data_IF_279434157165
#
_entry.id   IF_279434157165
#
_cell.length_a   1.000
_cell.length_b   1.000
_cell.length_c   1.000
_cell.angle_alpha   90.00
_cell.angle_beta   90.00
_cell.angle_gamma   90.00
#
_symmetry.space_group_name_H-M   'P 1'
#
loop_
_entity.id
_entity.type
_entity.pdbx_description
1 polymer ?
#
# COMPACT_ATOMS: atom_id res chain seq x y z
N UNK A 1 -23.72 -14.08 -4.17
CA UNK A 1 -22.20 -13.23 -3.96
C UNK A 1 -21.16 -14.41 -4.61
N UNK A 2 -20.38 -13.75 -5.52
CA UNK A 2 -19.62 -14.71 -6.05
C UNK A 2 -18.32 -14.49 -5.43
N UNK A 3 -17.44 -15.18 -4.96
CA UNK A 3 -16.25 -14.87 -4.09
C UNK A 3 -15.19 -15.90 -5.05
N UNK A 4 -13.78 -14.60 -5.70
CA UNK A 4 -12.95 -15.44 -6.22
C UNK A 4 -11.51 -14.85 -6.17
N UNK A 5 -10.66 -15.78 -5.67
CA UNK A 5 -9.47 -15.74 -4.81
C UNK A 5 -8.37 -16.13 -6.57
N UNK A 6 -7.16 -14.68 -6.53
CA UNK A 6 -6.34 -14.57 -7.34
C UNK A 6 -5.51 -14.70 -6.66
N UNK A 7 -4.58 -16.01 -7.39
CA UNK A 7 -3.41 -16.28 -6.77
C UNK A 7 -2.15 -15.97 -7.48
N UNK A 8 -1.31 -15.32 -6.62
CA UNK A 8 -0.05 -15.25 -7.26
C UNK A 8 0.77 -16.61 -6.91
N UNK A 9 1.12 -17.06 -8.18
CA UNK A 9 2.01 -18.22 -8.12
C UNK A 9 3.45 -18.60 -7.96
N UNK A 10 4.07 -16.46 -7.61
CA UNK A 10 5.47 -16.83 -6.96
C UNK A 10 5.02 -16.21 -5.49
N UNK A 11 4.18 -16.32 -5.21
CA UNK A 11 3.96 -15.64 -3.55
C UNK A 11 4.21 -17.05 -2.99
N UNK A 12 4.89 -17.27 -1.73
CA UNK A 12 4.89 -18.20 -0.60
C UNK A 12 5.44 -19.27 -1.12
N UNK A 13 5.50 -20.57 -0.44
CA UNK A 13 6.16 -21.50 -0.84
C UNK A 13 5.03 -22.53 -1.19
N UNK A 14 5.40 -23.72 -2.48
CA UNK A 14 3.87 -24.36 -3.47
C UNK A 14 3.39 -24.72 -1.96
N UNK A 15 4.15 -25.68 -0.99
CA UNK A 15 3.40 -26.05 0.01
C UNK A 15 2.23 -25.17 0.45
N UNK A 16 2.56 -24.24 0.87
CA UNK A 16 2.02 -22.99 1.56
C UNK A 16 0.78 -22.64 0.78
N UNK A 17 0.84 -22.57 -0.87
CA UNK A 17 -0.36 -22.49 -1.64
C UNK A 17 -0.99 -23.48 -2.00
N UNK A 18 -0.41 -24.88 -1.91
CA UNK A 18 -1.97 -26.35 -1.87
C UNK A 18 -2.57 -26.17 -0.50
N UNK A 19 -1.89 -25.36 0.48
CA UNK A 19 -2.93 -25.54 1.66
C UNK A 19 -3.81 -24.56 1.79
N UNK A 20 -3.48 -23.69 1.16
CA UNK A 20 -4.57 -22.38 1.12
C UNK A 20 -5.71 -22.79 -0.16
N UNK A 21 -5.51 -23.19 -1.30
CA UNK A 21 -6.37 -23.77 -2.30
C UNK A 21 -7.32 -24.71 -1.13
N UNK A 22 -6.47 -26.01 -0.23
CA UNK A 22 -7.46 -27.05 0.29
C UNK A 22 -8.35 -26.09 1.06
N UNK A 23 -8.24 -25.11 1.68
CA UNK A 23 -8.71 -24.06 2.68
C UNK A 23 -10.31 -23.56 1.99
N UNK A 24 -9.66 -22.87 0.65
CA UNK A 24 -10.67 -22.54 0.02
C UNK A 24 -11.87 -23.18 -0.45
N UNK A 25 -11.48 -24.59 -0.61
CA UNK A 25 -12.61 -25.51 -1.24
C UNK A 25 -13.49 -25.96 0.07
N UNK A 26 -12.52 -25.87 0.95
CA UNK A 26 -13.49 -26.29 2.43
C UNK A 26 -14.33 -25.42 2.95
N UNK A 27 -13.89 -23.91 3.14
CA UNK A 27 -14.34 -22.97 3.75
C UNK A 27 -15.74 -22.87 2.38
N UNK A 28 -15.57 -22.94 1.30
CA UNK A 28 -16.61 -22.77 0.22
C UNK A 28 -17.39 -23.67 0.06
N UNK A 29 -17.06 -24.92 0.70
CA UNK A 29 -17.84 -26.27 0.52
C UNK A 29 -18.99 -25.94 2.37
N UNK A 30 -18.54 -25.57 3.05
CA UNK A 30 -19.16 -24.89 4.33
C UNK A 30 -20.11 -24.12 4.53
N UNK A 31 -19.72 -23.09 3.54
CA UNK A 31 -21.13 -21.88 3.32
C UNK A 31 -21.63 -21.86 2.25
N UNK A 32 -21.68 -22.98 1.54
CA UNK A 32 -22.34 -23.22 0.37
C UNK A 32 -22.32 -22.38 -0.46
N UNK A 33 -20.68 -21.38 -0.61
CA UNK A 33 -20.60 -20.27 -1.45
C UNK A 33 -20.19 -20.83 -2.82
N UNK A 34 -20.56 -20.02 -3.99
CA UNK A 34 -19.71 -19.82 -5.03
C UNK A 34 -18.88 -18.94 -4.98
N UNK A 35 -17.88 -20.00 -5.60
CA UNK A 35 -16.35 -19.79 -5.24
C UNK A 35 -15.43 -20.00 -6.71
N UNK A 36 -14.53 -19.08 -7.22
CA UNK A 36 -13.35 -19.39 -8.13
C UNK A 36 -12.11 -19.23 -7.69
N UNK A 37 -10.76 -19.72 -8.19
CA UNK A 37 -9.97 -19.84 -7.86
C UNK A 37 -8.68 -19.43 -9.37
N UNK A 38 -8.37 -18.49 -8.94
CA UNK A 38 -7.54 -18.25 -10.91
C UNK A 38 -5.99 -17.52 -10.32
N UNK A 39 -5.29 -18.34 -11.22
CA UNK A 39 -3.82 -18.26 -11.04
C UNK A 39 -3.49 -17.58 -12.22
N UNK A 40 -2.27 -16.00 -11.44
CA UNK A 40 -2.05 -15.29 -12.36
C UNK A 40 -0.47 -15.45 -13.53
N UNK A 41 -0.86 -15.50 -14.43
CA UNK A 41 0.41 -15.86 -15.33
C UNK A 41 1.79 -14.57 -15.60
N UNK A 42 1.71 -13.66 -14.67
CA UNK A 42 2.58 -12.67 -14.66
C UNK A 42 1.98 -11.44 -14.11
N UNK A 43 3.28 -10.34 -13.98
CA UNK A 43 2.74 -8.79 -13.47
C UNK A 43 1.53 -8.59 -14.16
N UNK A 44 0.76 -7.61 -13.68
CA UNK A 44 -0.76 -6.95 -14.05
C UNK A 44 -1.72 -8.22 -14.53
N UNK A 45 -1.42 -9.14 -14.43
CA UNK A 45 -2.37 -10.13 -15.14
C UNK A 45 -3.63 -10.08 -13.98
N UNK A 46 -3.60 -10.07 -12.97
CA UNK A 46 -4.50 -10.54 -11.92
C UNK A 46 -5.10 -8.98 -11.77
N UNK A 47 -4.67 -7.92 -12.03
CA UNK A 47 -5.50 -6.64 -12.05
C UNK A 47 -6.58 -6.43 -13.31
N UNK A 48 -5.99 -7.05 -14.55
CA UNK A 48 -6.45 -7.10 -15.68
C UNK A 48 -7.71 -8.33 -15.41
N UNK A 49 -7.29 -9.19 -14.62
CA UNK A 49 -8.44 -10.31 -14.62
C UNK A 49 -9.48 -9.69 -13.50
N UNK A 50 -9.06 -9.20 -12.43
CA UNK A 50 -10.17 -8.61 -11.51
C UNK A 50 -11.20 -7.05 -12.38
N UNK A 51 -10.20 -6.37 -13.47
CA UNK A 51 -11.06 -5.75 -13.95
C UNK A 51 -12.22 -6.40 -14.79
N UNK A 52 -12.23 -7.96 -16.02
CA UNK A 52 -12.92 -8.48 -16.47
C UNK A 52 -14.46 -8.95 -15.69
N UNK A 53 -13.24 -8.81 -14.01
CA UNK A 53 -14.94 -9.70 -13.66
C UNK A 53 -15.55 -8.49 -12.86
N UNK A 54 -14.88 -7.62 -12.69
CA UNK A 54 -15.98 -5.89 -12.18
C UNK A 54 -16.97 -5.61 -13.58
N UNK A 55 -16.30 -5.88 -14.86
CA UNK A 55 -17.12 -5.40 -15.75
C UNK A 55 -17.96 -6.78 -15.78
N UNK A 56 -18.55 -7.90 -15.62
CA UNK A 56 -19.51 -8.92 -15.95
C UNK A 56 -20.32 -8.96 -14.57
N UNK A 57 -19.68 -8.43 -13.08
CA UNK A 57 -20.89 -8.62 -12.57
C UNK A 57 -20.99 -7.39 -11.76
N UNK A 58 -20.34 -6.36 -11.65
CA UNK A 58 -20.43 -4.97 -11.29
C UNK A 58 -21.15 -4.14 -12.18
N UNK A 59 -21.49 -2.80 -11.99
CA UNK A 59 -21.74 -1.34 -12.30
C UNK A 59 -20.76 -0.95 -12.18
N UNK A 60 -19.89 -0.22 -13.46
CA UNK A 60 -18.81 0.49 -13.98
C UNK A 60 -19.89 2.68 -13.57
N UNK A 61 -18.89 2.99 -12.63
CA UNK A 61 -19.54 4.65 -12.15
C UNK A 61 -18.74 5.10 -13.12
N UNK A 62 -18.93 6.81 -13.75
CA UNK A 62 -17.99 7.15 -13.77
C UNK A 62 -18.11 8.38 -12.66
N UNK A 63 -16.66 8.42 -12.08
CA UNK A 63 -16.36 9.16 -10.90
C UNK A 63 -16.55 10.77 -11.43
N UNK A 64 -17.05 11.71 -11.61
CA UNK A 64 -17.53 13.09 -12.06
C UNK A 64 -15.50 13.36 -11.06
N UNK A 65 -15.18 14.45 -11.48
CA UNK A 65 -13.21 14.37 -11.81
C UNK A 65 -13.40 15.03 -10.04
N UNK A 66 -12.35 15.29 -9.59
CA UNK A 66 -11.84 15.32 -8.44
C UNK A 66 -12.55 16.75 -7.66
N UNK A 67 -13.40 17.60 -7.53
CA UNK A 67 -14.30 18.55 -7.25
C UNK A 67 -15.75 18.18 -7.23
N UNK A 68 -16.19 16.54 -7.64
CA UNK A 68 -17.34 16.26 -6.76
C UNK A 68 -17.78 15.57 -5.28
N UNK A 69 -18.28 17.06 -4.82
CA UNK A 69 -19.11 16.81 -3.26
C UNK A 69 -19.52 15.62 -3.40
N UNK A 70 -19.18 14.75 -2.21
CA UNK A 70 -19.87 13.35 -1.99
C UNK A 70 -21.79 13.59 -0.90
N UNK A 71 -22.02 13.90 -1.35
CA UNK A 71 -23.61 13.73 -0.54
C UNK A 71 -23.64 12.55 0.29
N UNK A 72 -23.19 12.72 1.27
CA UNK A 72 -23.65 11.28 2.32
C UNK A 72 -24.40 9.89 2.16
N UNK A 73 -24.62 8.82 1.96
CA UNK A 73 -25.36 7.85 1.73
C UNK A 73 -24.34 6.86 2.27
N UNK A 74 -23.47 6.93 3.37
CA UNK A 74 -22.57 5.49 3.85
C UNK A 74 -23.13 4.18 4.06
N UNK A 75 -24.56 4.01 4.35
CA UNK A 75 -25.42 2.78 4.71
C UNK A 75 -25.70 2.30 3.30
N UNK A 76 -25.38 2.48 2.07
CA UNK A 76 -26.18 1.75 0.83
C UNK A 76 -24.99 0.63 0.24
N UNK A 77 -23.93 0.44 1.00
CA UNK A 77 -22.93 -0.50 0.12
C UNK A 77 -23.05 -1.51 0.75
N UNK A 78 -23.89 -1.92 1.71
CA UNK A 78 -23.75 -3.19 2.24
C UNK A 78 -24.43 -4.05 1.57
N UNK A 79 -26.28 -3.44 1.14
CA UNK A 79 -27.08 -4.76 0.43
C UNK A 79 -26.40 -5.23 -0.83
N UNK A 80 -25.32 -4.59 -1.64
CA UNK A 80 -25.29 -4.94 -2.99
C UNK A 80 -24.41 -5.39 -3.64
N UNK A 81 -23.17 -6.21 -2.14
CA UNK A 81 -21.87 -6.36 -2.64
C UNK A 81 -22.18 -7.60 -3.83
N UNK A 82 -21.57 -7.72 -4.94
CA UNK A 82 -22.02 -9.29 -5.70
C UNK A 82 -20.75 -9.66 -6.27
N UNK A 83 -19.83 -9.69 -5.72
CA UNK A 83 -18.20 -9.86 -5.90
C UNK A 83 -17.28 -9.62 -4.89
N UNK A 84 -16.36 -10.62 -4.19
CA UNK A 84 -15.78 -10.70 -3.99
C UNK A 84 -14.35 -10.86 -3.71
N UNK A 85 -13.17 -10.13 -4.09
CA UNK A 85 -12.02 -10.53 -4.91
C UNK A 85 -11.12 -10.80 -3.85
N UNK A 86 -10.29 -11.78 -3.34
CA UNK A 86 -9.36 -11.94 -2.81
C UNK A 86 -7.93 -11.98 -3.45
N UNK A 87 -7.25 -10.80 -3.03
CA UNK A 87 -5.80 -11.43 -3.25
C UNK A 87 -5.01 -12.58 -2.89
N UNK A 88 -4.52 -13.32 -3.20
CA UNK A 88 -3.70 -14.14 -2.55
C UNK A 88 -2.47 -13.98 -2.98
N UNK A 89 -1.96 -13.45 -2.42
CA UNK A 89 -0.28 -12.45 -2.53
C UNK A 89 0.14 -11.58 -1.42
N UNK A 90 1.16 -10.79 -1.72
CA UNK A 90 1.68 -9.40 -0.74
C UNK A 90 1.24 -8.36 -1.29
N UNK A 91 1.89 -7.20 -0.73
CA UNK A 91 0.86 -6.09 -0.95
C UNK A 91 0.83 -5.55 -2.26
N UNK A 92 2.07 -6.13 -3.46
CA UNK A 92 1.70 -5.47 -4.77
C UNK A 92 0.39 -6.22 -5.54
N UNK A 93 0.06 -7.31 -4.73
CA UNK A 93 -1.41 -8.32 -5.50
C UNK A 93 -2.22 -7.89 -4.87
N UNK A 94 -2.30 -6.91 -4.04
CA UNK A 94 -3.75 -6.01 -3.18
C UNK A 94 -3.79 -5.11 -4.39
N UNK A 95 -2.79 -3.99 -4.72
CA UNK A 95 -2.64 -3.18 -5.16
C UNK A 95 -3.18 -3.52 -6.84
N UNK A 96 -2.40 -4.47 -7.54
CA UNK A 96 -3.24 -5.25 -8.64
C UNK A 96 -4.81 -5.51 -8.67
N UNK A 97 -5.55 -6.02 -7.90
CA UNK A 97 -6.71 -5.72 -7.32
C UNK A 97 -7.09 -4.23 -7.58
N UNK A 98 -6.58 -3.56 -6.44
CA UNK A 98 -7.46 -2.06 -5.97
C UNK A 98 -7.21 -1.38 -7.04
N UNK A 99 -6.27 -1.29 -8.42
CA UNK A 99 -6.68 -0.88 -9.72
C UNK A 99 -7.54 -1.66 -10.17
N UNK A 100 -7.44 -2.47 -10.52
CA UNK A 100 -8.82 -3.52 -11.32
C UNK A 100 -9.80 -3.43 -11.14
N UNK A 101 -10.35 -2.79 -9.60
CA UNK A 101 -11.39 -2.60 -9.26
C UNK A 101 -12.31 -1.20 -8.94
N UNK A 102 -10.93 -0.65 -9.24
CA UNK A 102 -11.28 1.33 -9.59
C UNK A 102 -12.17 1.51 -10.20
N UNK A 103 -13.05 2.34 -9.65
CA UNK A 103 -14.70 2.90 -10.84
C UNK A 103 -15.42 1.52 -10.13
N UNK A 104 -15.56 0.69 -9.86
CA UNK A 104 -16.91 -0.34 -10.00
C UNK A 104 -17.41 -0.34 -8.38
N UNK A 105 -18.75 -0.15 -8.46
CA UNK A 105 -19.89 -0.56 -7.40
C UNK A 105 -20.09 -1.83 -7.31
N UNK A 106 -20.33 -2.28 -5.77
CA UNK A 106 -20.37 -3.75 -5.28
C UNK A 106 -19.01 -4.96 -5.88
N UNK A 107 -18.25 -4.85 -5.46
CA UNK A 107 -16.86 -5.03 -5.37
C UNK A 107 -16.41 -4.90 -4.06
N UNK A 108 -15.87 -5.83 -3.39
CA UNK A 108 -14.50 -6.15 -1.86
C UNK A 108 -14.07 -7.10 -2.35
N UNK A 109 -12.68 -5.91 -1.85
CA UNK A 109 -11.06 -6.57 -2.17
C UNK A 109 -10.65 -7.50 -0.77
N UNK A 110 -10.33 -8.76 -0.06
CA UNK A 110 -10.17 -9.19 0.18
C UNK A 110 -8.64 -9.50 0.29
N UNK A 111 -7.78 -9.67 1.16
CA UNK A 111 -6.15 -10.10 1.17
C UNK A 111 -6.03 -11.54 1.86
N UNK A 112 -5.23 -12.27 1.11
CA UNK A 112 -4.81 -13.92 1.48
C UNK A 112 -3.27 -13.67 1.52
N UNK A 113 -2.89 -13.59 2.88
CA UNK A 113 -1.08 -12.81 2.92
C UNK A 113 -0.16 -14.23 2.62
N UNK A 114 0.57 -14.22 1.36
CA UNK A 114 1.29 -14.78 1.18
C UNK A 114 3.07 -14.57 0.92
N UNK A 115 2.90 -12.98 1.20
CA UNK A 115 4.20 -11.97 0.54
C UNK A 115 4.78 -12.49 1.74
N UNK A 116 5.72 -11.56 1.89
CA UNK A 116 6.64 -11.23 2.89
C UNK A 116 6.60 -10.26 3.54
N UNK A 117 6.16 -9.06 3.06
CA UNK A 117 5.70 -7.49 3.90
C UNK A 117 4.22 -7.82 4.17
N UNK A 118 3.50 -7.43 3.67
CA UNK A 118 1.61 -7.89 3.76
C UNK A 118 1.78 -6.62 5.07
N UNK A 119 2.10 -5.30 4.55
CA UNK A 119 2.12 -4.31 5.32
C UNK A 119 0.61 -3.50 5.82
N UNK A 120 0.14 -4.03 4.18
CA UNK A 120 -1.32 -3.11 4.20
C UNK A 120 -2.41 -3.71 5.46
N UNK A 121 -2.51 -4.73 5.30
CA UNK A 121 -3.03 -5.86 6.43
C UNK A 121 -3.21 -5.27 7.51
N UNK A 122 -1.88 -5.44 8.08
CA UNK A 122 -1.27 -4.35 9.60
C UNK A 122 -2.28 -3.56 10.07
N UNK A 123 -3.00 -2.61 9.23
CA UNK A 123 -3.58 -1.61 9.69
C UNK A 123 -4.81 -1.95 10.65
N UNK A 124 -5.04 -3.34 9.81
CA UNK A 124 -6.52 -4.41 10.37
C UNK A 124 -5.98 -4.96 11.39
N UNK A 125 -5.24 -6.18 11.75
CA UNK A 125 -5.04 -7.33 12.22
C UNK A 125 -3.25 -7.87 12.02
N UNK A 126 -2.92 -8.91 12.64
CA UNK A 126 -1.90 -9.73 12.55
C UNK A 126 -2.19 -10.52 11.29
N UNK A 127 -1.26 -11.08 10.27
CA UNK A 127 -1.37 -11.22 9.34
C UNK A 127 -1.93 -12.87 9.04
N UNK A 128 -1.54 -13.22 10.29
CA UNK A 128 -2.22 -14.81 10.95
C UNK A 128 -4.15 -14.85 10.95
N UNK A 129 -4.57 -13.70 11.07
CA UNK A 129 -6.24 -13.46 11.17
C UNK A 129 -6.76 -13.74 9.77
N UNK A 130 -5.96 -13.11 8.77
CA UNK A 130 -6.16 -12.73 7.14
C UNK A 130 -5.82 -14.42 6.62
N UNK A 131 -5.16 -15.21 7.08
CA UNK A 131 -5.15 -16.44 6.65
C UNK A 131 -6.42 -17.69 7.16
N UNK A 132 -7.03 -17.43 7.71
CA UNK A 132 -8.34 -17.96 8.22
C UNK A 132 -9.49 -17.33 7.13
N UNK A 133 -9.44 -18.38 5.37
CA UNK A 133 -10.53 -18.08 4.76
C UNK A 133 -12.07 -18.10 5.32
N UNK A 134 -12.00 -18.85 6.08
CA UNK A 134 -13.84 -18.96 6.53
C UNK A 134 -14.39 -17.39 7.09
N UNK A 135 -13.13 -16.63 8.22
CA UNK A 135 -13.53 -15.75 8.69
C UNK A 135 -13.30 -15.07 7.42
N UNK A 136 -12.13 -14.90 6.59
CA UNK A 136 -12.34 -13.66 5.40
C UNK A 136 -13.69 -13.97 4.44
N UNK A 137 -14.15 -14.94 4.38
CA UNK A 137 -15.09 -14.84 3.61
C UNK A 137 -16.92 -14.54 4.01
N UNK A 138 -16.58 -14.93 5.58
CA UNK A 138 -17.94 -14.05 6.27
C UNK A 138 -17.34 -12.81 6.68
N UNK A 139 -16.37 -12.22 6.61
CA UNK A 139 -15.83 -10.68 6.82
C UNK A 139 -16.89 -9.73 6.41
N UNK A 140 -16.42 -8.49 7.24
CA UNK A 140 -17.78 -7.33 6.65
C UNK A 140 -16.36 -6.41 5.75
N UNK A 141 -16.90 -5.43 5.15
CA UNK A 141 -16.18 -4.60 4.27
C UNK A 141 -16.22 -3.29 4.97
N UNK A 142 -15.02 -2.51 5.11
CA UNK A 142 -14.84 -1.19 5.21
C UNK A 142 -14.31 -0.49 4.31
N UNK A 143 -14.46 0.78 4.12
CA UNK A 143 -14.14 1.84 3.38
C UNK A 143 -12.44 1.94 3.37
N UNK A 144 -12.04 2.32 2.67
CA UNK A 144 -11.18 2.76 2.51
C UNK A 144 -10.18 3.80 1.72
N UNK A 145 -9.89 4.64 2.25
CA UNK A 145 -9.02 5.96 0.74
C UNK A 145 -8.23 5.22 -0.23
N UNK A 146 -8.20 5.66 -0.87
CA UNK A 146 -6.81 5.52 -2.03
C UNK A 146 -6.02 7.06 -2.14
N UNK A 147 -4.73 6.49 -2.38
CA UNK A 147 -3.85 7.74 -2.78
C UNK A 147 -4.17 7.58 -4.40
N UNK A 148 -4.32 8.65 -5.29
CA UNK A 148 -4.14 8.41 -6.69
C UNK A 148 -3.08 9.74 -7.14
N UNK A 149 -2.00 9.03 -8.15
CA UNK A 149 -1.02 9.49 -8.40
C UNK A 149 -1.31 9.67 -9.62
N UNK A 150 -0.75 10.91 -10.40
CA UNK A 150 -0.21 11.58 -11.58
C UNK A 150 1.25 11.71 -11.82
N UNK A 151 2.06 10.97 -12.55
CA UNK A 151 3.69 11.49 -12.72
C UNK A 151 3.77 11.23 -13.83
N UNK A 152 5.25 12.55 -14.56
CA UNK A 152 5.30 12.53 -15.46
C UNK A 152 6.80 12.48 -15.29
N UNK A 153 7.60 11.90 -16.53
CA UNK A 153 8.53 11.74 -16.69
C UNK A 153 9.05 11.13 -18.33
N UNK A 154 9.81 12.58 -19.24
CA UNK A 154 10.29 12.67 -20.69
C UNK A 154 9.02 12.60 -21.45
N UNK A 155 7.89 12.97 -21.50
CA UNK A 155 6.88 12.86 -22.01
C UNK A 155 5.82 12.17 -21.35
N UNK A 156 6.10 10.59 -21.06
CA UNK A 156 5.33 9.55 -20.37
C UNK A 156 4.65 9.91 -19.52
N UNK A 157 3.32 9.33 -19.41
CA UNK A 157 2.68 9.85 -17.87
C UNK A 157 2.38 8.56 -17.31
N UNK A 158 2.42 8.57 -16.29
CA UNK A 158 1.84 7.48 -15.54
C UNK A 158 0.86 8.02 -14.66
N UNK A 159 -0.76 6.81 -14.61
CA UNK A 159 -1.45 7.09 -13.74
C UNK A 159 -2.23 6.06 -13.06
N UNK A 160 -2.05 6.15 -11.69
CA UNK A 160 -2.37 4.76 -10.80
C UNK A 160 -2.72 4.74 -9.61
N UNK A 161 -3.38 3.97 -8.69
CA UNK A 161 -3.57 4.11 -7.48
C UNK A 161 -3.10 3.26 -6.06
N UNK A 162 -2.93 3.69 -5.02
CA UNK A 162 -2.56 3.24 -4.10
C UNK A 162 -3.26 3.02 -2.71
N UNK A 163 -3.28 2.14 -1.97
CA UNK A 163 -3.71 2.03 -1.00
C UNK A 163 -3.02 1.88 0.34
N UNK A 164 -1.33 1.47 -0.02
CA UNK A 164 -1.26 2.00 1.28
C UNK A 164 0.26 3.23 1.16
N UNK A 165 1.19 3.28 0.25
CA UNK A 165 2.27 3.93 0.77
C UNK A 165 2.95 4.17 -0.36
N UNK A 166 3.35 5.37 -0.85
CA UNK A 166 4.26 6.21 -1.38
C UNK A 166 5.84 6.17 -0.74
N UNK A 167 6.62 6.09 -1.07
CA UNK A 167 8.22 6.64 -0.48
C UNK A 167 9.08 7.29 -1.65
N UNK A 168 9.70 8.16 -1.25
CA UNK A 168 10.90 9.00 -1.73
C UNK A 168 12.09 8.94 -0.95
N UNK A 169 13.62 8.58 -1.79
CA UNK A 169 14.67 8.94 -1.17
C UNK A 169 15.22 8.05 -0.45
N UNK A 170 15.66 7.87 0.82
CA UNK A 170 16.48 6.77 1.52
C UNK A 170 15.39 4.99 1.12
N UNK A 171 14.44 4.72 1.70
CA UNK A 171 13.73 3.96 1.61
C UNK A 171 13.51 3.32 -0.31
N UNK A 172 13.65 3.92 -1.12
CA UNK A 172 13.65 3.03 -2.33
C UNK A 172 14.80 2.58 -2.01
N UNK A 173 15.91 3.02 -2.07
CA UNK A 173 17.56 2.22 -2.06
C UNK A 173 17.49 1.05 -1.39
N UNK A 174 16.79 1.17 0.05
CA UNK A 174 16.34 0.39 0.96
C UNK A 174 15.76 -1.67 0.31
N UNK A 175 14.53 -0.91 -0.56
CA UNK A 175 13.73 -1.81 -1.37
C UNK A 175 14.89 -2.81 -2.33
N UNK A 176 15.41 -1.37 -3.46
CA UNK A 176 16.46 -2.27 -4.19
C UNK A 176 17.32 -2.74 -3.72
N UNK A 177 17.74 -2.52 -2.30
CA UNK A 177 18.97 -3.74 -1.98
C UNK A 177 18.44 -4.55 -1.38
N UNK A 178 17.41 -4.74 -0.68
CA UNK A 178 16.47 -6.18 -0.03
C UNK A 178 16.16 -7.07 -1.07
N UNK A 179 15.99 -6.47 -2.36
CA UNK A 179 15.48 -7.46 -3.40
C UNK A 179 16.77 -8.34 -3.89
N UNK A 180 17.63 -7.71 -3.71
CA UNK A 180 19.31 -8.29 -4.33
C UNK A 180 19.36 -8.93 -3.16
N UNK A 181 19.22 -8.57 -1.94
CA UNK A 181 20.21 -9.07 -0.23
C UNK A 181 19.23 -10.54 -0.24
N UNK A 182 17.75 -10.35 -0.04
CA UNK A 182 16.98 -12.00 -0.63
C UNK A 182 17.98 -13.11 -0.96
N UNK A 183 18.38 -12.54 -2.13
CA UNK A 183 19.06 -13.96 -2.56
C UNK A 183 20.04 -14.56 -1.81
N UNK A 184 20.56 -14.03 -1.19
CA UNK A 184 21.98 -14.62 0.11
C UNK A 184 21.30 -15.24 0.40
N UNK A 185 22.13 -16.80 0.93
CA UNK A 185 21.14 -17.89 1.72
C UNK A 185 21.69 -17.47 3.20
N UNK A 186 20.97 -17.70 3.98
CA UNK A 186 21.19 -17.20 5.19
C UNK A 186 20.47 -16.16 5.58
N UNK A 187 20.11 -15.55 4.96
CA UNK A 187 19.55 -14.20 4.96
C UNK A 187 17.84 -13.59 4.34
N UNK A 188 16.82 -14.53 5.28
CA UNK A 188 15.26 -13.87 5.36
C UNK A 188 14.57 -13.10 5.34
N UNK A 189 13.48 -12.66 4.95
CA UNK A 189 12.17 -11.21 5.02
C UNK A 189 13.02 -10.58 5.74
N UNK A 190 12.78 -9.91 6.94
CA UNK A 190 12.87 -9.16 8.23
C UNK A 190 14.03 -8.87 8.17
N UNK A 191 15.05 -9.70 8.33
CA UNK A 191 16.62 -9.71 8.61
C UNK A 191 17.66 -8.74 6.91
N UNK A 192 16.82 -8.96 5.59
CA UNK A 192 17.50 -8.74 4.78
C UNK A 192 17.38 -7.10 4.71
N UNK A 193 15.49 -7.23 5.16
CA UNK A 193 14.98 -5.39 5.11
C UNK A 193 16.53 -4.80 6.28
N UNK A 194 16.36 -5.35 7.29
CA UNK A 194 17.38 -4.79 8.40
C UNK A 194 18.68 -4.80 7.79
N UNK A 195 19.07 -5.77 7.15
CA UNK A 195 20.69 -5.61 6.66
C UNK A 195 20.70 -4.65 5.43
N UNK A 196 19.10 -4.37 4.43
CA UNK A 196 19.75 -3.01 3.74
C UNK A 196 19.71 -1.91 4.43
N UNK A 197 18.50 -1.55 5.07
CA UNK A 197 19.02 -0.53 5.99
C UNK A 197 20.15 -0.05 6.45
N UNK A 198 21.16 -0.88 7.08
CA UNK A 198 22.41 -0.78 7.02
C UNK A 198 22.86 -0.67 6.54
N UNK A 199 23.17 -1.16 5.24
CA UNK A 199 24.33 -1.48 4.09
C UNK A 199 23.79 0.29 3.13
N UNK A 200 22.40 0.84 3.03
CA UNK A 200 22.40 1.44 2.74
C UNK A 200 22.78 3.36 3.48
N UNK A 201 22.52 2.91 4.73
CA UNK A 201 22.80 3.96 5.92
C UNK A 201 24.43 4.49 5.16
N UNK A 202 24.81 3.54 4.70
CA UNK A 202 26.46 3.82 4.41
C UNK A 202 26.63 4.99 3.36
N UNK A 203 26.11 4.74 2.72
CA UNK A 203 26.04 5.34 1.01
C UNK A 203 25.00 6.69 1.34
N UNK A 204 24.32 6.68 2.97
CA UNK A 204 23.46 8.24 2.71
C UNK A 204 22.75 8.63 1.69
N UNK A 205 21.97 8.23 1.00
CA UNK A 205 21.34 8.54 -0.71
C UNK A 205 19.54 8.96 0.05
N UNK A 206 19.91 10.48 0.42
CA UNK A 206 18.46 10.65 0.38
C UNK A 206 17.70 10.88 -1.28
N UNK A 207 16.70 12.21 -0.98
CA UNK A 207 15.84 12.88 -2.47
C UNK A 207 16.53 14.38 -2.49
N UNK A 208 17.05 15.14 -3.19
CA UNK A 208 16.52 16.09 -3.51
C UNK A 208 15.57 16.85 -4.23
N UNK A 209 14.72 17.25 -3.41
CA UNK A 209 13.47 17.82 -4.19
C UNK A 209 12.62 19.28 -3.59
N UNK A 210 11.54 19.69 -4.33
CA UNK A 210 10.72 20.56 -4.25
C UNK A 210 9.26 19.83 -3.92
N UNK A 211 8.90 20.26 -2.46
CA UNK A 211 7.58 19.61 -2.37
C UNK A 211 6.52 20.84 -1.97
N UNK A 212 5.24 21.18 -2.97
CA UNK A 212 4.37 22.15 -2.88
C UNK A 212 3.01 21.33 -2.36
N UNK A 213 2.45 22.16 -1.11
CA UNK A 213 1.04 21.72 -0.23
C UNK A 213 -0.12 21.99 -0.59
N UNK A 214 -0.96 21.85 -0.36
CA UNK A 214 -2.51 22.23 -0.40
C UNK A 214 -2.52 23.28 0.03
N UNK A 215 -1.86 23.71 0.79
CA UNK A 215 -2.32 25.15 1.57
C UNK A 215 -1.15 26.19 1.51
N UNK A 216 -0.31 25.89 0.45
CA UNK A 216 0.91 26.88 -0.22
C UNK A 216 2.17 26.57 0.24
N UNK A 217 2.31 26.19 1.43
CA UNK A 217 3.57 25.76 2.10
C UNK A 217 4.50 25.07 0.69
N UNK A 218 6.13 24.99 1.21
CA UNK A 218 6.66 25.03 0.17
C UNK A 218 7.96 24.53 0.63
N UNK A 219 8.06 23.27 0.47
CA UNK A 219 9.60 22.68 0.99
C UNK A 219 10.83 22.15 -0.31
N UNK A 220 11.63 22.87 -0.15
CA UNK A 220 13.01 22.65 -0.92
C UNK A 220 13.97 22.04 -0.84
N UNK A 221 14.73 21.13 -1.36
CA UNK A 221 16.24 21.02 -0.69
C UNK A 221 16.47 19.68 -0.46
N UNK A 222 17.04 19.17 0.39
CA UNK A 222 17.61 17.90 0.54
C UNK A 222 17.01 17.07 1.63
N UNK A 223 16.68 16.14 1.63
CA UNK A 223 15.84 15.00 2.21
C UNK A 223 16.34 13.97 2.73
N UNK A 224 16.23 13.12 3.96
CA UNK A 224 16.20 11.56 3.35
C UNK A 224 15.77 11.10 2.90
N UNK A 225 14.02 11.09 3.58
CA UNK A 225 13.04 10.45 3.11
C UNK A 225 11.99 11.09 3.12
N UNK A 226 10.74 11.07 2.35
CA UNK A 226 9.54 11.15 2.10
C UNK A 226 8.46 10.17 2.39
N UNK A 227 7.43 9.76 2.95
CA UNK A 227 6.32 9.19 2.85
C UNK A 227 5.14 9.70 2.69
N UNK A 228 4.26 9.15 1.64
CA UNK A 228 3.34 9.78 1.55
C UNK A 228 2.26 8.29 1.65
N UNK A 229 1.23 8.37 2.47
CA UNK A 229 0.87 7.18 2.80
C UNK A 229 -0.52 7.55 3.62
N UNK A 230 -1.40 6.00 2.83
CA UNK A 230 -2.58 5.96 3.84
C UNK A 230 -2.74 5.00 4.56
N UNK A 231 -1.49 3.98 4.49
CA UNK A 231 -1.51 3.16 5.61
C UNK A 231 -0.55 2.97 6.77
N UNK A 232 -0.27 2.78 7.41
CA UNK A 232 0.93 2.94 8.95
C UNK A 232 2.01 2.21 8.89
N UNK A 233 1.94 1.59 7.50
CA UNK A 233 3.28 0.07 7.46
C UNK A 233 3.91 0.03 6.44
N UNK A 234 5.33 0.04 6.56
CA UNK A 234 6.10 -0.17 5.42
C UNK A 234 7.40 -1.38 5.27
N UNK A 235 7.83 -2.03 4.30
CA UNK A 235 9.17 -2.41 4.47
C UNK A 235 8.88 -4.23 5.50
N UNK A 236 7.90 -4.37 5.36
CA UNK A 236 7.06 -5.76 6.56
C UNK A 236 7.32 -5.10 7.78
N UNK A 237 6.53 -4.22 8.04
CA UNK A 237 6.20 -3.83 9.58
C UNK A 237 6.98 -2.72 10.27
N UNK A 238 7.70 -1.90 9.59
CA UNK A 238 8.07 -0.61 9.96
C UNK A 238 6.48 0.32 9.78
N UNK A 239 6.19 0.91 11.04
CA UNK A 239 5.43 1.80 11.49
C UNK A 239 6.14 3.20 11.08
N UNK A 240 6.63 3.51 9.62
CA UNK A 240 7.17 5.06 9.80
C UNK A 240 6.24 5.95 9.54
N UNK A 241 4.64 5.46 9.41
CA UNK A 241 3.46 6.90 9.77
C UNK A 241 2.73 6.45 10.50
N UNK A 242 3.14 6.62 11.65
CA UNK A 242 2.08 6.01 13.10
C UNK A 242 0.82 6.60 13.50
N UNK A 243 0.20 8.06 12.62
CA UNK A 243 -1.25 8.21 12.70
C UNK A 243 -2.17 8.27 11.49
N UNK A 244 -1.77 7.39 10.51
CA UNK A 244 -2.51 7.20 9.74
C UNK A 244 -3.75 6.60 10.14
N UNK A 245 -5.00 7.15 9.22
CA UNK A 245 -6.29 6.78 9.36
C UNK A 245 -6.81 6.41 7.73
N UNK A 246 -7.14 5.24 7.61
CA UNK A 246 -7.68 4.77 6.16
C UNK A 246 -8.74 5.38 5.69
N UNK A 247 -9.55 5.99 6.36
CA UNK A 247 -11.26 6.64 5.93
C UNK A 247 -11.42 8.01 5.72
N UNK A 248 -9.99 8.58 6.23
CA UNK A 248 -10.40 10.15 7.33
C UNK A 248 -10.64 10.87 5.69
N UNK A 249 -10.28 10.68 4.34
CA UNK A 249 -10.31 11.86 3.19
C UNK A 249 -8.70 12.16 3.13
N UNK A 250 -7.73 11.98 3.97
CA UNK A 250 -6.39 12.63 3.81
C UNK A 250 -5.23 11.42 3.94
N UNK A 251 -4.30 12.24 3.33
CA UNK A 251 -3.02 11.20 3.27
C UNK A 251 -1.75 11.87 4.13
N UNK A 252 -1.53 10.96 5.12
CA UNK A 252 -0.42 11.29 5.77
C UNK A 252 1.16 11.72 5.23
N UNK A 253 1.23 12.76 5.28
CA UNK A 253 2.77 12.95 4.91
C UNK A 253 4.24 12.89 5.92
N UNK A 254 4.76 12.35 5.77
CA UNK A 254 5.97 12.64 6.72
C UNK A 254 7.75 12.66 6.05
N UNK A 255 7.95 13.50 6.61
CA UNK A 255 9.01 14.03 5.89
C UNK A 255 10.14 13.90 6.66
N UNK A 256 11.11 13.11 6.43
CA UNK A 256 12.54 13.47 7.36
C UNK A 256 13.74 13.84 6.47
N UNK A 257 14.17 15.12 7.25
CA UNK A 257 15.30 15.91 6.98
C UNK A 257 16.36 15.37 6.72
N UNK A 258 17.29 15.57 5.89
CA UNK A 258 18.97 15.49 5.94
C UNK A 258 19.49 15.38 7.16
N UNK A 259 19.79 13.94 7.75
CA UNK A 259 19.91 13.95 9.27
C UNK A 259 21.80 12.99 9.11
N UNK A 260 22.34 13.53 10.25
CA UNK A 260 23.72 12.88 10.18
C UNK A 260 23.17 11.24 10.49
N UNK A 261 24.23 10.28 10.19
CA UNK A 261 24.08 8.90 10.15
C UNK A 261 23.92 8.48 11.61
N UNK A 262 24.38 9.27 12.31
CA UNK A 262 24.43 8.85 14.28
C UNK A 262 22.74 9.08 14.62
N UNK A 263 22.60 10.00 13.93
CA UNK A 263 21.20 10.70 14.27
C UNK A 263 20.25 9.66 13.62
N UNK A 264 20.32 9.38 12.50
CA UNK A 264 19.28 8.07 12.20
C UNK A 264 19.41 6.71 12.92
N UNK A 265 20.69 6.46 13.42
CA UNK A 265 20.73 5.06 13.83
C UNK A 265 20.07 5.42 15.47
N UNK A 266 20.24 6.18 16.03
CA UNK A 266 19.55 6.51 17.38
C UNK A 266 17.71 6.97 17.06
N UNK A 267 17.46 7.43 16.04
CA UNK A 267 15.94 7.58 15.62
C UNK A 267 15.12 6.05 15.20
N UNK A 268 15.73 5.26 14.08
CA UNK A 268 15.46 4.23 13.75
C UNK A 268 14.36 3.51 14.22
N UNK A 269 15.52 2.88 15.98
CA UNK A 269 14.29 2.01 16.11
C UNK A 269 13.14 2.69 16.55
N UNK A 270 13.04 3.46 17.17
CA UNK A 270 11.48 4.75 17.54
C UNK A 270 11.01 4.66 16.38
N UNK A 271 11.52 5.15 15.30
CA UNK A 271 10.63 5.19 13.71
C UNK A 271 10.29 3.79 13.42
N UNK A 272 10.60 2.63 13.26
CA UNK A 272 10.24 1.38 12.99
C UNK A 272 9.01 0.88 14.32
N UNK A 273 8.92 1.09 15.04
CA UNK A 273 7.57 1.15 16.39
C UNK A 273 7.04 2.36 16.16
N UNK A 274 7.27 3.40 15.65
CA UNK A 274 5.82 4.57 15.56
C UNK A 274 5.98 5.29 16.38
N UNK A 275 7.00 4.83 17.69
CA UNK A 275 6.61 6.02 18.70
C UNK A 275 7.76 7.00 18.80
N UNK A 276 8.68 7.51 17.44
CA UNK A 276 9.12 8.78 17.04
C UNK A 276 8.71 9.69 17.74
N UNK A 277 6.93 9.87 17.35
CA UNK A 277 7.09 11.01 17.65
C UNK A 277 6.90 11.19 18.85
N UNK A 278 6.95 10.41 19.82
CA UNK A 278 6.02 10.67 21.06
C UNK A 278 7.80 10.48 21.92
N UNK A 279 8.55 9.88 21.63
CA UNK A 279 10.15 10.02 22.21
C UNK A 279 10.72 11.13 22.24
N UNK A 280 11.06 11.39 21.24
CA UNK A 280 11.71 12.90 20.91
C UNK A 280 10.96 14.03 20.24
N UNK A 281 9.72 14.51 21.29
CA UNK A 281 8.91 15.53 20.69
C UNK A 281 9.45 16.68 20.39
N UNK A 282 10.15 17.31 20.87
CA UNK A 282 11.53 18.27 20.11
C UNK A 282 12.13 18.17 19.16
N UNK A 283 13.06 17.39 19.34
CA UNK A 283 14.18 16.81 18.29
C UNK A 283 13.14 16.21 16.97
N UNK A 284 12.11 15.48 17.10
CA UNK A 284 11.49 14.73 16.06
C UNK A 284 10.64 16.13 15.32
N UNK A 285 10.08 17.12 16.05
CA UNK A 285 9.74 18.37 15.44
C UNK A 285 10.24 18.96 14.60
N UNK A 286 11.62 18.89 14.43
CA UNK A 286 12.72 19.46 13.70
C UNK A 286 13.26 18.43 12.78
N UNK A 287 13.60 17.85 13.10
CA UNK A 287 13.75 16.08 11.94
C UNK A 287 12.93 15.66 11.43
N UNK A 288 11.47 15.43 11.65
CA UNK A 288 10.65 14.97 11.17
C UNK A 288 9.16 16.08 11.04
N UNK A 289 9.09 16.28 9.87
CA UNK A 289 7.86 17.02 9.38
C UNK A 289 6.92 16.04 9.31
N UNK A 290 5.84 16.71 9.67
CA UNK A 290 4.41 15.80 9.55
C UNK A 290 2.91 16.53 9.36
N UNK A 291 2.20 16.09 8.03
CA UNK A 291 1.24 17.10 8.37
C UNK A 291 0.13 15.69 7.21
N UNK A 292 -0.91 16.27 7.16
CA UNK A 292 -2.00 15.47 6.27
C UNK A 292 -2.75 16.45 5.41
N UNK A 293 -2.78 15.99 4.10
CA UNK A 293 -2.97 16.48 2.58
C UNK A 293 -3.96 16.35 2.21
N UNK A 294 -4.59 16.74 1.41
CA UNK A 294 -5.54 15.87 0.17
C UNK A 294 -4.69 16.07 -1.00
N UNK A 295 -3.79 16.98 -1.20
CA UNK A 295 -3.10 17.24 -2.26
C UNK A 295 -1.61 17.56 -2.24
N UNK A 296 -0.91 16.64 -2.98
CA UNK A 296 0.67 17.31 -2.93
C UNK A 296 1.29 17.36 -3.83
N UNK A 297 2.25 17.98 -4.44
CA UNK A 297 2.85 18.06 -5.59
C UNK A 297 4.30 17.94 -5.23
N UNK A 298 5.43 16.80 -5.72
CA UNK A 298 6.75 16.61 -5.49
C UNK A 298 7.68 17.05 -6.57
N UNK A 299 8.37 17.72 -7.38
CA UNK A 299 9.01 17.81 -8.36
C UNK A 299 10.90 17.71 -7.89
N UNK A 300 11.67 16.88 -9.03
CA UNK A 300 12.46 16.16 -8.66
C UNK A 300 13.64 17.85 -8.50
N UNK A 301 14.85 18.25 -8.09
CA UNK A 301 15.22 19.52 -8.13
C UNK A 301 16.33 19.12 -9.15
N UNK A 302 16.61 17.48 -9.12
CA UNK A 302 18.10 17.39 -10.55
C UNK A 302 16.99 16.71 -11.56
N UNK A 303 17.78 15.86 -12.36
CA UNK A 303 17.00 15.30 -13.75
C UNK A 303 16.05 14.53 -12.89
N UNK A 304 15.75 13.40 -11.87
CA UNK A 304 14.59 12.88 -11.67
C UNK A 304 14.88 12.49 -10.06
N UNK A 305 13.72 11.71 -9.89
CA UNK A 305 13.64 11.20 -7.94
C UNK A 305 13.23 9.92 -8.47
N UNK A 306 13.37 8.76 -7.17
CA UNK A 306 12.96 7.50 -7.92
C UNK A 306 11.51 7.85 -6.61
N UNK A 307 10.74 7.17 -6.84
CA UNK A 307 9.36 6.69 -6.63
C UNK A 307 9.01 5.31 -6.42
N UNK A 308 8.62 4.75 -4.90
CA UNK A 308 8.62 3.43 -4.53
C UNK A 308 7.26 3.19 -4.66
N UNK A 309 5.67 2.81 -5.03
CA UNK A 309 4.48 2.75 -4.55
C UNK A 309 4.66 1.12 -4.81
N UNK A 310 5.05 0.78 -2.79
CA UNK A 310 4.03 -0.60 -2.59
C UNK A 310 5.10 -1.24 -2.71
N UNK A 311 6.52 -1.37 -3.07
CA UNK A 311 7.55 -2.08 -3.45
C UNK A 311 8.02 -1.96 -4.91
N UNK A 312 7.25 -1.23 -5.83
CA UNK A 312 8.01 -1.42 -6.95
C UNK A 312 8.05 0.41 -7.23
N UNK A 313 9.67 0.05 -7.99
CA UNK A 313 10.42 1.70 -8.00
C UNK A 313 10.59 1.81 -9.62
N UNK A 314 9.61 3.23 -9.94
CA UNK A 314 9.67 3.98 -10.96
C UNK A 314 10.82 5.08 -10.91
N UNK A 315 11.11 5.61 -12.05
CA UNK A 315 11.53 7.07 -12.17
C UNK A 315 10.43 8.14 -12.59
N UNK A 316 10.86 9.35 -12.41
CA UNK A 316 10.08 10.37 -12.08
C UNK A 316 10.23 11.66 -12.09
N UNK A 317 10.01 12.83 -12.65
CA UNK A 317 10.15 13.85 -12.72
C UNK A 317 9.20 14.79 -11.57
N UNK A 318 8.32 14.85 -12.27
CA UNK A 318 7.23 15.27 -11.31
C UNK A 318 5.93 14.91 -10.92
N UNK A 319 5.25 14.17 -9.81
CA UNK A 319 4.49 13.53 -9.00
C UNK A 319 3.49 14.39 -8.15
N UNK A 320 2.14 14.21 -8.84
CA UNK A 320 1.20 15.04 -7.98
C UNK A 320 0.15 13.82 -7.30
N UNK A 321 -0.01 13.80 -6.14
CA UNK A 321 -0.53 13.07 -5.30
C UNK A 321 -1.88 13.62 -4.83
N UNK A 322 -3.36 12.78 -5.06
CA UNK A 322 -4.74 13.18 -4.46
C UNK A 322 -5.13 12.41 -3.64
N UNK A 323 -5.41 12.54 -2.60
CA UNK A 323 -6.42 12.11 -1.56
C UNK A 323 -7.95 11.35 -2.73
N UNK A 324 -8.35 9.95 -2.75
CA UNK A 324 -9.30 9.72 -3.65
C UNK A 324 -10.42 8.78 -1.96
N UNK A 325 -11.01 9.63 -1.76
CA UNK A 325 -12.15 8.98 -0.57
C UNK A 325 -13.57 8.27 -0.73
N UNK A 326 -13.17 7.29 0.56
CA UNK A 326 -14.14 5.97 -0.12
C UNK A 326 -13.54 5.28 -1.60
N UNK A 327 -11.79 5.02 -1.86
CA UNK A 327 -11.59 4.81 -3.08
C UNK A 327 -11.93 2.91 -3.53
N UNK A 328 -12.14 2.47 -2.33
CA UNK A 328 -12.66 1.06 -2.15
C UNK A 328 -13.25 0.22 -1.06
N UNK A 329 -13.74 -1.02 -1.29
CA UNK A 329 -14.03 -1.35 -0.06
C UNK A 329 -13.47 -2.86 0.20
N UNK A 330 -12.60 -2.39 1.52
CA UNK A 330 -11.74 -3.65 2.22
C UNK A 330 -12.14 -4.79 3.14
N UNK A 331 -12.08 -5.85 2.79
CA UNK A 331 -12.75 -7.10 3.40
C UNK A 331 -11.72 -7.44 5.00
N UNK A 332 -12.29 -7.18 6.29
CA UNK A 332 -11.98 -7.43 7.41
C UNK A 332 -12.31 -8.47 8.27
N UNK A 333 -11.45 -9.75 8.23
CA UNK A 333 -11.81 -10.92 8.99
C UNK A 333 -12.98 -10.63 9.78
N UNK A 334 -13.97 -12.00 10.30
CA UNK A 334 -14.84 -11.48 11.21
C UNK A 334 -13.83 -12.21 12.56
N UNK A 335 -14.60 -11.22 13.18
CA UNK A 335 -14.15 -11.39 14.16
C UNK A 335 -12.85 -10.05 14.86
N UNK A 336 -12.60 -9.27 13.40
CA UNK A 336 -11.84 -8.23 13.97
C UNK A 336 -12.61 -6.74 14.12
#
# INVERSE_FOLDING_TARGET
>A
MKHVFIMNPESGKVRSRRKIVTAIEQAACQLGADYEIYFTKGQGDGGAYAHALCEKYCKGFERAGADAERSGNLDRASETARLRIYGCGGDGTINEMVNGCFGYEGVEIGAIPMGTGNDYIRNYGKAADFKDIRRQMRGRSVSSDLIHFHAVYDNDITESYCANMFNIGFDCNVVDLTSRVKRWPLVGGSLAYLVSVFLILIRKKGADIRIEYDDGRVLDGKILLIAIANGCYCGGGVKGVPYCKLDDGLMDVSVVRDISRMCFLTLFPSYAKGTHMQKHKIQAREIIQYSKEKVLKITANGESLRLCTDGEITTQKTVEFSVVPDGFRFIVPEGL
#
